data_IF_896746582990
#
_entry.id   IF_896746582990
#
_cell.length_a   1.000
_cell.length_b   1.000
_cell.length_c   1.000
_cell.angle_alpha   90.00
_cell.angle_beta   90.00
_cell.angle_gamma   90.00
#
_symmetry.space_group_name_H-M   'P 1'
#
loop_
_entity.id
_entity.type
_entity.pdbx_description
1 polymer ?
#
# COMPACT_ATOMS: atom_id res chain seq x y z
N UNK A 1 -2.52 -4.44 22.60
CA UNK A 1 -1.91 -4.02 21.58
C UNK A 1 -1.94 -1.95 21.69
N UNK A 2 -0.85 -1.58 21.81
CA UNK A 2 -0.75 -0.21 21.84
C UNK A 2 -0.64 0.34 20.71
N UNK A 3 -2.04 1.85 20.15
CA UNK A 3 -1.95 2.03 19.20
C UNK A 3 -1.01 3.22 18.80
N UNK A 4 -0.14 3.82 19.76
CA UNK A 4 1.04 4.50 19.85
C UNK A 4 1.96 3.81 19.10
N UNK A 5 2.43 2.54 18.90
CA UNK A 5 3.78 1.79 18.65
C UNK A 5 3.01 1.36 17.27
N UNK A 6 1.67 1.12 16.53
CA UNK A 6 1.58 1.05 15.37
C UNK A 6 1.64 2.37 14.35
N UNK A 7 0.89 3.76 15.45
CA UNK A 7 1.14 5.11 15.09
C UNK A 7 2.66 5.39 14.50
N UNK A 8 3.58 4.63 15.39
CA UNK A 8 4.85 5.41 15.20
C UNK A 8 5.75 3.74 14.25
N UNK A 9 4.81 2.79 13.35
CA UNK A 9 5.36 1.52 12.70
C UNK A 9 4.98 2.40 11.59
N UNK A 10 3.69 2.80 11.30
CA UNK A 10 3.04 3.61 9.85
C UNK A 10 3.87 4.49 9.55
N UNK A 11 4.07 5.31 10.60
CA UNK A 11 5.24 6.86 10.11
C UNK A 11 6.46 6.28 9.63
N UNK A 12 7.18 5.24 10.35
CA UNK A 12 8.62 5.04 10.04
C UNK A 12 8.45 4.52 8.48
N UNK A 13 7.00 4.01 8.34
CA UNK A 13 7.09 2.91 7.03
C UNK A 13 6.85 4.09 5.99
N UNK A 14 6.04 5.35 5.87
CA UNK A 14 6.03 6.37 5.37
C UNK A 14 7.45 6.70 4.70
N UNK A 15 8.32 6.74 5.43
CA UNK A 15 9.35 7.23 4.91
C UNK A 15 10.36 6.71 3.90
N UNK A 16 9.97 5.32 3.96
CA UNK A 16 10.27 4.32 3.11
C UNK A 16 9.36 4.10 1.62
N UNK A 17 8.33 4.90 1.44
CA UNK A 17 7.45 4.60 0.51
C UNK A 17 7.21 5.61 -0.59
N UNK A 18 7.88 7.33 -0.33
CA UNK A 18 7.78 7.79 -1.40
C UNK A 18 6.72 8.90 -1.00
N UNK A 19 6.28 9.02 -2.46
CA UNK A 19 5.12 10.30 -2.29
C UNK A 19 4.16 9.49 -2.11
N UNK A 20 3.70 8.18 -2.69
CA UNK A 20 2.35 7.75 -2.67
C UNK A 20 2.52 6.72 -1.68
N UNK A 21 2.86 7.19 -0.31
CA UNK A 21 2.84 6.38 0.57
C UNK A 21 1.84 5.88 1.31
N UNK A 22 0.55 6.18 1.12
CA UNK A 22 -0.88 5.58 1.72
C UNK A 22 -1.46 4.57 0.80
N UNK A 23 -1.10 5.36 -0.94
CA UNK A 23 -1.44 4.12 -1.78
C UNK A 23 -0.34 2.53 -1.74
N UNK A 24 0.57 3.13 -1.69
CA UNK A 24 1.63 2.02 -0.95
C UNK A 24 1.51 0.95 -0.10
N UNK A 25 1.23 1.57 1.04
CA UNK A 25 0.22 0.92 2.20
C UNK A 25 -0.40 0.25 2.19
N UNK A 26 -1.55 0.64 1.67
CA UNK A 26 -2.81 -0.46 1.09
C UNK A 26 -2.88 -1.41 0.18
N UNK A 27 -0.99 -1.18 -1.05
CA UNK A 27 -0.55 -2.29 -1.53
C UNK A 27 -0.31 -3.43 -1.15
N UNK A 28 0.49 -3.06 0.10
CA UNK A 28 1.17 -3.84 0.56
C UNK A 28 0.15 -4.41 1.44
N UNK A 29 -0.94 -4.02 2.50
CA UNK A 29 -1.77 -4.66 2.91
C UNK A 29 -2.63 -5.59 2.09
N UNK A 30 -3.06 -5.42 0.93
CA UNK A 30 -3.39 -6.47 -0.13
C UNK A 30 -2.91 -7.12 -0.80
N UNK A 31 -1.52 -7.26 -1.06
CA UNK A 31 -0.45 -8.09 -1.32
C UNK A 31 -0.48 -9.26 0.04
N UNK A 32 -0.10 -9.02 1.40
CA UNK A 32 0.25 -9.56 2.53
C UNK A 32 -1.13 -10.39 2.75
N UNK A 33 -2.36 -10.19 2.21
CA UNK A 33 -4.04 -10.59 2.53
C UNK A 33 -4.19 -11.69 1.59
N UNK A 34 -3.82 -11.41 0.31
CA UNK A 34 -3.48 -12.14 -1.14
C UNK A 34 -3.40 -13.38 -0.34
N UNK A 35 -4.23 -14.93 -0.60
CA UNK A 35 -3.20 -15.71 -0.19
C UNK A 35 -2.41 -15.99 -2.10
N UNK A 36 -2.52 -15.88 -2.98
CA UNK A 36 -2.41 -15.85 -4.05
C UNK A 36 -2.67 -14.46 -5.08
N UNK A 37 -1.70 -13.66 -5.53
CA UNK A 37 -1.70 -12.67 -6.79
C UNK A 37 -1.73 -13.54 -8.36
N UNK A 38 -2.47 -13.17 -9.03
CA UNK A 38 -2.67 -13.50 -10.78
C UNK A 38 -1.92 -12.57 -11.00
N UNK A 39 -2.43 -11.21 -10.76
CA UNK A 39 -2.23 -10.15 -12.15
C UNK A 39 -2.13 -8.67 -10.92
N UNK A 40 -1.26 -7.85 -11.30
CA UNK A 40 -0.90 -6.37 -10.78
C UNK A 40 -2.17 -5.76 -10.62
N UNK A 41 -3.51 -5.65 -11.96
CA UNK A 41 -4.51 -5.26 -11.46
C UNK A 41 -5.40 -5.79 -10.60
N UNK A 42 -5.02 -7.17 -10.28
CA UNK A 42 -6.42 -7.76 -8.66
C UNK A 42 -6.16 -6.83 -7.75
N UNK A 43 -5.10 -6.37 -7.21
CA UNK A 43 -4.80 -5.61 -6.09
C UNK A 43 -5.57 -4.43 -5.90
N UNK A 44 -5.92 -3.64 -7.21
CA UNK A 44 -6.63 -2.43 -7.21
C UNK A 44 -8.15 -3.14 -7.27
N UNK A 45 -8.42 -4.43 -6.94
CA UNK A 45 -10.24 -4.99 -6.65
C UNK A 45 -9.80 -5.36 -5.24
N UNK A 46 -8.73 -5.36 -4.23
CA UNK A 46 -8.94 -5.84 -2.88
C UNK A 46 -9.57 -4.87 -2.29
N UNK A 47 -10.13 -4.99 -1.21
CA UNK A 47 -11.32 -4.43 -0.32
C UNK A 47 -10.15 -3.27 0.64
N UNK A 48 -8.85 -3.99 0.84
CA UNK A 48 -8.02 -3.30 1.52
C UNK A 48 -7.39 -1.92 0.66
N UNK A 49 -7.62 -2.14 -0.71
CA UNK A 49 -7.06 -0.67 -1.31
C UNK A 49 -8.21 -0.13 -1.67
N UNK A 50 -8.09 1.11 -1.15
CA UNK A 50 -9.61 2.07 -1.29
C UNK A 50 -9.47 3.28 -2.41
N UNK A 51 -8.00 3.41 -3.29
CA UNK A 51 -7.75 4.14 -4.08
C UNK A 51 -8.29 3.40 -5.61
N UNK A 52 -8.86 4.37 -6.36
CA UNK A 52 -9.02 3.83 -7.96
C UNK A 52 -7.84 3.08 -8.72
N UNK A 53 -7.79 2.40 -9.42
CA UNK A 53 -7.19 1.99 -10.38
C UNK A 53 -6.34 2.70 -10.81
N UNK A 54 -5.92 3.65 -11.41
CA UNK A 54 -5.44 4.48 -11.90
C UNK A 54 -4.29 4.72 -11.44
N UNK A 55 -4.07 5.22 -9.74
CA UNK A 55 -3.35 5.67 -8.43
C UNK A 55 -2.75 4.11 -8.17
N UNK A 56 -2.88 2.75 -8.38
CA UNK A 56 -2.27 1.66 -8.21
C UNK A 56 -0.89 2.01 -9.10
N UNK A 57 -1.01 2.05 -10.12
CA UNK A 57 0.24 1.97 -10.90
C UNK A 57 1.01 3.58 -10.96
N UNK A 58 0.01 4.41 -10.53
CA UNK A 58 1.04 5.97 -10.12
C UNK A 58 1.95 5.63 -9.15
N UNK A 59 0.92 4.98 -8.27
CA UNK A 59 2.10 4.89 -7.03
C UNK A 59 3.15 4.17 -6.84
N UNK A 60 2.76 3.09 -7.72
CA UNK A 60 4.11 2.60 -7.67
C UNK A 60 5.48 3.23 -8.62
N UNK A 61 5.11 3.77 -9.51
CA UNK A 61 6.05 4.80 -10.09
C UNK A 61 6.70 6.06 -9.49
N UNK A 62 5.73 6.51 -8.38
CA UNK A 62 6.04 7.73 -7.81
C UNK A 62 7.02 7.28 -6.11
N UNK A 63 7.06 6.13 -5.82
CA UNK A 63 7.64 5.20 -4.63
C UNK A 63 8.85 5.09 -5.51
N UNK A 64 9.33 5.83 -6.74
CA UNK A 64 10.60 5.11 -6.69
C UNK A 64 11.68 5.78 -6.42
N UNK A 65 12.90 6.09 -5.29
CA UNK A 65 13.91 6.87 -5.13
C UNK A 65 14.10 7.94 -5.70
#
# INVERSE_FOLDING_TARGET
MNADKLKAFRQTAYQCLGRSHDAMFELGDAVLSSPSVTSFAELSCSPLFRQQWSSLYEALQDSRP
#
